data_IF_176392112241
#
_entry.id   IF_176392112241
#
_cell.length_a   1.000
_cell.length_b   1.000
_cell.length_c   1.000
_cell.angle_alpha   90.00
_cell.angle_beta   90.00
_cell.angle_gamma   90.00
#
_symmetry.space_group_name_H-M   'P 1'
#
loop_
_entity.id
_entity.type
_entity.pdbx_description
1 polymer ?
#
# COMPACT_ATOMS: atom_id res chain seq x y z
N UNK A 1 -9.40 3.23 30.95
CA UNK A 1 -7.76 2.80 30.39
C UNK A 1 -7.89 1.44 29.36
N UNK A 2 -8.17 1.92 28.31
CA UNK A 2 -7.12 0.56 27.14
C UNK A 2 -7.43 1.16 25.65
N UNK A 3 -6.06 1.86 25.65
CA UNK A 3 -5.29 2.12 23.78
C UNK A 3 -5.07 0.67 23.60
N UNK A 4 -5.61 -0.23 23.12
CA UNK A 4 -4.88 -1.38 22.83
C UNK A 4 -5.24 -1.39 21.16
N UNK A 5 -5.68 -0.20 20.49
CA UNK A 5 -5.22 0.01 18.80
C UNK A 5 -3.83 0.31 18.30
N UNK A 6 -2.93 0.74 18.69
CA UNK A 6 -1.65 0.52 18.57
C UNK A 6 -0.36 -0.16 18.62
N UNK A 7 -0.70 -1.44 19.10
CA UNK A 7 0.68 -2.32 18.86
C UNK A 7 0.23 -2.97 17.44
N UNK A 8 -0.35 -3.14 16.40
CA UNK A 8 -0.28 -3.72 15.45
C UNK A 8 -0.42 -3.07 13.97
N UNK A 9 -0.56 -1.45 14.25
CA UNK A 9 -0.32 -0.74 13.02
C UNK A 9 0.99 -0.08 13.51
N UNK A 10 1.92 -0.40 14.15
CA UNK A 10 3.26 -0.17 14.30
C UNK A 10 3.94 -1.33 13.48
N UNK A 11 3.77 -2.63 13.56
CA UNK A 11 4.59 -3.71 12.75
C UNK A 11 4.16 -3.53 11.44
N UNK A 12 2.92 -2.73 10.95
CA UNK A 12 2.56 -2.97 9.71
C UNK A 12 3.72 -1.64 9.23
N UNK A 13 3.51 -1.04 9.50
CA UNK A 13 4.54 0.41 9.60
C UNK A 13 6.12 -0.27 9.34
N UNK A 14 6.54 -1.20 9.38
CA UNK A 14 7.81 -1.91 9.41
C UNK A 14 7.91 -2.26 8.47
N UNK A 15 6.94 -2.61 7.69
CA UNK A 15 7.30 -3.20 6.06
C UNK A 15 7.29 -2.19 5.45
N UNK A 16 8.64 -2.14 4.97
CA UNK A 16 8.97 -1.49 4.07
C UNK A 16 8.66 -1.46 2.35
N UNK A 17 7.75 -2.04 2.18
CA UNK A 17 6.75 -2.85 0.90
C UNK A 17 5.64 -1.74 1.30
N UNK A 18 5.32 -2.15 2.08
CA UNK A 18 3.61 -1.61 2.02
C UNK A 18 3.65 -0.10 2.51
N UNK A 19 4.82 0.23 3.73
CA UNK A 19 4.60 1.89 3.45
C UNK A 19 5.00 2.56 2.35
N UNK A 20 5.76 2.02 1.25
CA UNK A 20 6.01 2.72 -0.44
C UNK A 20 4.88 2.18 -0.84
N UNK A 21 3.83 1.64 -0.83
CA UNK A 21 2.54 1.51 -1.74
C UNK A 21 1.16 2.41 -0.67
N UNK A 22 1.64 2.49 0.43
CA UNK A 22 0.48 3.46 1.58
C UNK A 22 1.03 4.48 1.04
N UNK A 23 2.46 5.55 0.57
CA UNK A 23 2.53 6.60 0.23
C UNK A 23 2.01 6.89 -0.89
N UNK A 24 2.43 5.99 -2.22
CA UNK A 24 1.74 5.91 -3.37
C UNK A 24 0.29 6.27 -3.60
N UNK A 25 -0.52 5.34 -2.69
CA UNK A 25 -1.69 5.72 -2.73
C UNK A 25 -2.54 6.76 -2.07
N UNK A 26 -1.76 7.06 -1.31
CA UNK A 26 -2.01 8.24 -0.19
C UNK A 26 -2.19 9.64 -0.93
N UNK A 27 -0.74 9.84 -2.14
CA UNK A 27 -0.90 10.80 -3.09
C UNK A 27 -1.58 11.06 -3.97
N UNK A 28 -2.56 9.82 -4.35
CA UNK A 28 -3.32 9.96 -5.15
C UNK A 28 -4.58 9.83 -4.60
N UNK A 29 -4.81 9.55 -3.43
CA UNK A 29 -6.42 8.71 -3.01
C UNK A 29 -6.44 9.63 -1.32
N UNK A 30 -7.15 9.87 -1.33
CA UNK A 30 -7.63 10.46 0.37
C UNK A 30 -8.04 9.89 1.07
N UNK A 31 -8.73 9.01 0.61
CA UNK A 31 -9.25 8.02 1.55
C UNK A 31 -8.86 6.79 1.41
N UNK A 32 -7.75 6.74 2.13
CA UNK A 32 -6.83 5.29 2.67
C UNK A 32 -6.36 5.46 3.87
N UNK A 33 -6.27 3.91 4.26
CA UNK A 33 -6.35 4.31 5.96
C UNK A 33 -5.46 2.75 6.25
N UNK A 34 -4.56 2.46 7.18
CA UNK A 34 -4.68 1.26 7.64
C UNK A 34 -5.39 0.67 8.38
N UNK A 35 -5.51 -0.66 7.87
CA UNK A 35 -6.44 -1.65 8.52
C UNK A 35 -5.56 -2.48 9.21
N UNK A 36 -4.88 -2.28 10.65
CA UNK A 36 -3.70 -3.77 10.92
C UNK A 36 -2.97 -3.61 10.63
N UNK A 37 -2.65 -4.58 9.34
CA UNK A 37 -1.29 -4.98 8.33
C UNK A 37 -1.80 -4.71 7.11
N UNK A 38 -3.19 -4.69 6.87
CA UNK A 38 -3.51 -4.21 5.74
C UNK A 38 -3.74 -2.54 5.24
N UNK A 39 -3.63 -2.57 3.99
CA UNK A 39 -4.42 -0.97 3.31
C UNK A 39 -5.04 -1.25 2.63
N UNK A 40 -6.61 -0.74 4.03
CA UNK A 40 -7.96 -0.18 3.26
C UNK A 40 -8.02 1.17 2.52
N UNK A 41 -8.81 1.24 1.20
CA UNK A 41 -8.78 2.16 0.15
C UNK A 41 -10.13 2.44 -0.18
N UNK A 42 -10.63 3.89 -0.16
CA UNK A 42 -12.42 3.63 -0.34
C UNK A 42 -13.45 3.23 0.34
N UNK A 43 -12.56 2.06 1.86
CA UNK A 43 -13.49 1.65 2.46
C UNK A 43 -14.02 0.10 1.98
N UNK A 44 -13.45 0.19 0.54
CA UNK A 44 -14.42 -1.40 -0.03
C UNK A 44 -13.45 -1.81 -0.24
N UNK A 45 -12.13 -1.09 -0.72
CA UNK A 45 -10.94 -2.49 -1.30
C UNK A 45 -9.88 -2.39 -0.03
N UNK A 46 -9.38 -3.72 0.23
CA UNK A 46 -8.13 -3.75 1.34
C UNK A 46 -7.21 -4.51 0.43
N UNK A 47 -6.12 -4.16 0.82
CA UNK A 47 -4.61 -5.00 0.64
C UNK A 47 -3.80 -5.77 1.59
N UNK A 48 -3.58 -7.02 1.48
CA UNK A 48 -3.18 -8.02 2.58
C UNK A 48 -1.83 -7.95 2.29
N UNK A 49 -0.89 -7.83 3.12
CA UNK A 49 0.46 -8.33 2.83
C UNK A 49 0.59 -10.07 2.33
N UNK A 50 1.36 -10.10 1.09
CA UNK A 50 2.99 -8.92 0.69
C UNK A 50 2.42 -8.31 -0.31
N UNK A 51 1.43 -7.64 -0.16
CA UNK A 51 1.11 -6.10 -0.94
C UNK A 51 0.79 -6.14 -2.41
N UNK A 52 0.49 -7.47 -3.71
CA UNK A 52 0.57 -7.68 -4.57
C UNK A 52 -0.74 -7.99 -4.81
N UNK A 53 -0.69 -7.67 -6.51
CA UNK A 53 -2.02 -7.51 -6.90
C UNK A 53 -3.07 -8.29 -7.12
N UNK A 54 -2.27 -9.99 -6.50
CA UNK A 54 -3.20 -11.03 -6.42
C UNK A 54 -3.70 -10.94 -4.82
N UNK A 55 -3.47 -10.16 -4.15
CA UNK A 55 -3.48 -9.81 -2.61
C UNK A 55 -4.58 -8.58 -2.13
N UNK A 56 -4.96 -8.26 -3.56
CA UNK A 56 -5.78 -6.76 -3.76
C UNK A 56 -7.46 -7.98 -3.29
N UNK A 57 -7.96 -7.21 -2.37
CA UNK A 57 -9.43 -7.83 -1.81
C UNK A 57 -10.10 -6.66 -1.94
N UNK A 58 -11.21 -7.32 -2.63
CA UNK A 58 -12.44 -5.99 -2.83
C UNK A 58 -13.41 -6.77 -4.33
N UNK A 59 -14.37 -5.76 -4.34
CA UNK A 59 -15.81 -6.29 -5.11
C UNK A 59 -14.78 -5.58 -6.88
N UNK A 60 -14.86 -6.98 -7.75
CA UNK A 60 -14.63 -7.05 -8.66
C UNK A 60 -15.01 -6.01 -9.95
N UNK A 61 -15.95 -5.45 -9.72
CA UNK A 61 -17.32 -4.88 -10.37
C UNK A 61 -16.85 -3.69 -10.39
N UNK A 62 -16.71 -3.50 -9.35
CA UNK A 62 -16.27 -1.89 -8.36
C UNK A 62 -14.95 -1.28 -9.24
N UNK A 63 -15.44 0.11 -9.86
CA UNK A 63 -14.63 0.98 -10.37
C UNK A 63 -13.05 1.52 -9.32
N UNK A 64 -13.18 1.47 -8.09
CA UNK A 64 -12.16 1.65 -7.21
C UNK A 64 -11.34 -0.01 -7.18
N UNK A 65 -11.64 -0.56 -6.84
CA UNK A 65 -11.01 -2.47 -7.30
C UNK A 65 -9.91 -2.15 -8.61
N UNK A 66 -10.55 -1.97 -9.63
CA UNK A 66 -9.96 -1.95 -11.21
C UNK A 66 -9.29 -1.16 -10.70
N UNK A 67 -9.17 0.20 -10.41
CA UNK A 67 -8.12 1.28 -9.74
C UNK A 67 -7.22 0.90 -9.18
N UNK A 68 -6.90 0.60 -8.30
CA UNK A 68 -6.13 -0.06 -6.98
C UNK A 68 -5.67 -0.87 -7.44
N UNK A 69 -6.07 -2.19 -8.41
CA UNK A 69 -5.38 -3.35 -9.01
C UNK A 69 -4.51 -2.91 -9.91
N UNK A 70 -4.64 -2.09 -11.19
CA UNK A 70 -3.63 -1.30 -11.88
C UNK A 70 -2.83 -0.64 -11.23
N UNK A 71 -3.38 0.30 -10.15
CA UNK A 71 -2.30 0.83 -9.30
C UNK A 71 -0.91 0.19 -8.93
N UNK A 72 -1.62 -0.68 -8.17
CA UNK A 72 -0.34 -1.92 -7.69
C UNK A 72 0.11 -2.19 -8.62
N UNK A 73 -0.48 -3.08 -9.66
CA UNK A 73 0.30 -3.48 -10.83
C UNK A 73 1.84 -2.34 -11.27
N UNK A 74 1.16 -1.17 -11.45
CA UNK A 74 2.33 0.26 -12.54
C UNK A 74 2.75 -0.03 -11.09
N UNK A 75 2.76 0.06 -10.13
CA UNK A 75 3.89 -0.05 -8.84
C UNK A 75 4.48 -1.27 -8.37
N UNK A 76 4.36 -2.17 -9.19
CA UNK A 76 5.58 -2.90 -8.60
C UNK A 76 6.03 -3.01 -10.07
N UNK A 77 5.75 -3.19 -11.20
CA UNK A 77 6.22 -2.94 -12.39
C UNK A 77 7.58 -1.41 -12.26
N UNK A 78 6.92 -0.30 -11.72
CA UNK A 78 7.90 0.92 -12.01
C UNK A 78 8.98 0.55 -10.82
N UNK A 79 8.95 -0.01 -9.85
CA UNK A 79 9.46 -0.31 -8.35
C UNK A 79 10.95 -1.30 -8.58
N UNK A 80 10.74 -2.14 -9.83
CA UNK A 80 12.30 -2.89 -10.47
C UNK A 80 12.90 -1.79 -11.07
N UNK A 81 12.48 -0.53 -11.89
CA UNK A 81 13.15 -0.04 -12.36
C UNK A 81 13.57 1.59 -11.63
N UNK A 82 12.69 1.89 -10.33
CA UNK A 82 13.25 2.72 -9.56
C UNK A 82 14.36 2.27 -8.25
N UNK A 83 14.72 1.07 -8.10
CA UNK A 83 15.87 0.79 -7.65
C UNK A 83 17.44 0.73 -8.31
N UNK A 84 17.46 1.46 -9.69
CA UNK A 84 18.59 1.66 -10.24
C UNK A 84 19.25 2.93 -10.11
N UNK A 85 18.58 4.03 -9.30
CA UNK A 85 18.56 5.30 -9.02
C UNK A 85 18.84 6.39 -8.25
N UNK A 86 20.08 6.06 -7.25
CA UNK A 86 20.29 6.77 -5.92
C UNK A 86 21.11 5.98 -5.12
N UNK A 87 22.59 5.66 -6.08
CA UNK A 87 23.95 6.05 -5.39
C UNK A 87 25.02 6.39 -6.26
N UNK A 88 24.80 7.75 -6.22
CA UNK A 88 26.07 8.75 -6.75
C UNK A 88 26.19 10.02 -5.58
N UNK A 89 27.16 10.45 -5.20
CA UNK A 89 27.04 11.70 -4.70
C UNK A 89 26.66 12.33 -3.30
N UNK A 90 27.86 12.05 -2.73
CA UNK A 90 28.69 12.95 -1.90
C UNK A 90 29.14 12.61 -0.38
N UNK A 91 30.58 12.31 -0.81
CA UNK A 91 31.69 12.77 -0.47
C UNK A 91 32.79 12.44 -1.13
#
# INVERSE_FOLDING_TARGET
MSVVFQVSALSACLDPEGQRLFMAIARVIDDVSWAGQNIRVYNEVIITPPYKVDNVIGEKDSKPYNYIKKFVERHWRDHRDNIGANTSQHQ
#
